data_IF_613701195951
#
_entry.id   IF_613701195951
#
_cell.length_a   1.000
_cell.length_b   1.000
_cell.length_c   1.000
_cell.angle_alpha   90.00
_cell.angle_beta   90.00
_cell.angle_gamma   90.00
#
_symmetry.space_group_name_H-M   'P 1'
#
loop_
_entity.id
_entity.type
_entity.pdbx_description
1 polymer ?
#
# COMPACT_ATOMS: atom_id res chain seq x y z
N UNK A 1 -2.46 -10.41 -13.88
CA UNK A 1 -2.52 -9.15 -13.11
C UNK A 1 -2.69 -7.99 -14.45
N UNK A 2 -3.49 -7.00 -14.50
CA UNK A 2 -4.28 -6.20 -15.54
C UNK A 2 -3.43 -4.85 -15.02
N UNK A 3 -2.62 -3.67 -16.07
CA UNK A 3 -2.21 -2.80 -15.78
C UNK A 3 -3.01 -1.68 -15.65
N UNK A 4 -4.87 -1.77 -15.72
CA UNK A 4 -5.98 -1.33 -15.11
C UNK A 4 -5.80 -1.07 -13.84
N UNK A 5 -6.02 -2.40 -13.52
CA UNK A 5 -6.14 -2.80 -11.88
C UNK A 5 -4.70 -1.91 -11.18
N UNK A 6 -4.01 -2.08 -11.28
CA UNK A 6 -2.27 -1.53 -10.70
C UNK A 6 -2.88 0.41 -11.09
N UNK A 7 -3.35 0.46 -11.98
CA UNK A 7 -3.53 2.18 -12.00
C UNK A 7 -4.53 2.50 -11.40
N UNK A 8 -6.10 1.76 -11.55
CA UNK A 8 -7.00 2.06 -10.51
C UNK A 8 -6.64 2.18 -9.03
N UNK A 9 -5.81 0.69 -8.84
CA UNK A 9 -5.74 1.01 -7.21
C UNK A 9 -4.56 1.60 -6.97
N UNK A 10 -3.50 1.96 -7.49
CA UNK A 10 -2.16 2.41 -6.87
C UNK A 10 -1.52 3.53 -8.02
N UNK A 11 -2.49 4.29 -8.71
CA UNK A 11 -2.41 5.48 -9.19
C UNK A 11 -1.59 6.74 -7.89
N UNK A 12 -1.91 6.66 -7.07
CA UNK A 12 -1.31 7.79 -5.80
C UNK A 12 0.18 7.04 -5.56
N UNK A 13 0.27 5.41 -5.78
CA UNK A 13 1.63 5.26 -5.04
C UNK A 13 2.29 5.47 -6.65
N UNK A 14 1.68 5.23 -7.45
CA UNK A 14 2.79 5.54 -9.07
C UNK A 14 3.08 7.02 -8.81
N UNK A 15 2.49 8.05 -8.33
CA UNK A 15 2.60 9.20 -8.50
C UNK A 15 3.38 9.49 -7.10
N UNK A 16 3.99 8.75 -6.84
CA UNK A 16 4.77 9.11 -5.72
C UNK A 16 4.30 10.12 -4.25
N UNK A 17 2.72 10.18 -4.36
CA UNK A 17 2.39 10.36 -3.69
C UNK A 17 1.77 9.63 -1.79
N UNK A 18 1.91 8.35 -2.37
CA UNK A 18 1.60 7.57 -1.36
C UNK A 18 3.11 6.59 -1.07
N UNK A 19 2.78 5.82 -0.10
CA UNK A 19 3.86 5.03 0.26
C UNK A 19 3.62 3.53 -0.73
N UNK A 20 2.49 3.01 -0.15
CA UNK A 20 2.14 2.06 -0.68
C UNK A 20 0.77 1.84 -0.84
N UNK A 21 0.20 0.33 -1.98
CA UNK A 21 -1.15 0.02 -1.90
C UNK A 21 -1.47 -1.40 -1.88
N UNK A 22 -2.73 -2.04 -1.16
CA UNK A 22 -2.83 -3.20 -1.42
C UNK A 22 -4.35 -3.73 -2.29
N UNK A 23 -4.46 -4.31 -2.88
CA UNK A 23 -5.43 -5.08 -3.29
C UNK A 23 -5.66 -6.00 -4.23
N UNK A 24 -6.82 -6.91 -3.96
CA UNK A 24 -6.72 -8.48 -4.91
C UNK A 24 -7.47 -8.60 -5.74
N UNK A 25 -6.91 -9.61 -6.99
CA UNK A 25 -7.07 -9.37 -8.44
C UNK A 25 -6.65 -10.96 -8.33
N UNK A 26 -7.51 -11.31 -9.44
CA UNK A 26 -8.32 -12.96 -9.52
C UNK A 26 -6.56 -13.25 -10.55
N UNK A 27 -6.59 -14.82 -10.50
CA UNK A 27 -5.53 -15.97 -10.73
C UNK A 27 -6.03 -17.15 -11.28
N UNK A 28 -5.96 -17.65 -12.33
CA UNK A 28 -5.58 -19.28 -12.19
C UNK A 28 -4.69 -19.76 -11.24
N UNK A 29 -3.81 -19.53 -11.19
CA UNK A 29 -2.63 -20.31 -9.75
C UNK A 29 -1.81 -19.13 -9.19
N UNK A 30 -1.06 -19.83 -8.39
CA UNK A 30 -0.30 -19.03 -7.68
C UNK A 30 1.08 -18.99 -8.29
N UNK A 31 1.10 -19.51 -9.34
CA UNK A 31 2.46 -19.86 -10.27
C UNK A 31 2.34 -18.42 -11.06
N UNK A 32 1.03 -18.52 -11.64
CA UNK A 32 0.68 -17.23 -12.58
C UNK A 32 0.76 -15.82 -11.87
N UNK A 33 0.19 -15.88 -10.81
CA UNK A 33 0.57 -14.49 -9.78
C UNK A 33 1.79 -14.01 -9.70
N UNK A 34 2.68 -15.30 -9.35
CA UNK A 34 4.17 -15.01 -9.30
C UNK A 34 4.47 -14.32 -10.51
N UNK A 35 4.72 -14.86 -12.00
CA UNK A 35 5.12 -14.91 -12.87
C UNK A 35 4.39 -13.28 -13.17
N UNK A 36 3.32 -12.76 -12.87
CA UNK A 36 2.73 -11.87 -12.78
C UNK A 36 3.47 -10.39 -12.46
N UNK A 37 3.80 -10.84 -11.29
CA UNK A 37 4.28 -9.68 -10.31
C UNK A 37 5.91 -9.55 -10.74
N UNK A 38 7.00 -10.89 -10.88
CA UNK A 38 8.18 -10.33 -11.56
C UNK A 38 7.43 -9.68 -13.06
N UNK A 39 6.52 -9.81 -13.55
CA UNK A 39 6.65 -9.05 -14.98
C UNK A 39 6.47 -7.72 -14.71
N UNK A 40 5.38 -7.58 -13.50
CA UNK A 40 5.70 -5.98 -13.02
C UNK A 40 6.83 -5.45 -12.39
N UNK A 41 7.32 -5.89 -11.46
CA UNK A 41 8.87 -5.84 -11.04
C UNK A 41 9.85 -5.49 -11.95
N UNK A 42 9.73 -6.14 -13.35
CA UNK A 42 10.96 -5.92 -14.50
C UNK A 42 10.66 -4.59 -14.81
N UNK A 43 9.23 -3.73 -15.17
CA UNK A 43 8.33 -2.50 -15.76
C UNK A 43 8.76 -1.38 -14.38
N UNK A 44 8.60 -1.12 -13.26
CA UNK A 44 8.60 -0.80 -12.68
C UNK A 44 9.60 -0.90 -11.33
N UNK A 45 10.20 -1.22 -11.06
CA UNK A 45 11.60 -1.69 -10.32
C UNK A 45 12.27 -0.12 -10.62
N UNK A 46 12.93 -0.20 -11.98
CA UNK A 46 13.48 1.06 -12.55
C UNK A 46 12.70 2.85 -12.03
N UNK A 47 11.16 2.69 -11.62
CA UNK A 47 10.37 3.88 -11.25
C UNK A 47 10.38 4.01 -9.68
N UNK A 48 11.03 3.20 -8.98
CA UNK A 48 11.33 2.93 -7.31
C UNK A 48 10.24 1.95 -6.85
N UNK A 49 9.28 1.14 -7.65
CA UNK A 49 8.65 0.79 -7.14
C UNK A 49 8.47 -0.51 -6.67
N UNK A 50 8.31 -1.54 -5.92
CA UNK A 50 7.97 -2.88 -5.87
C UNK A 50 6.90 -3.08 -5.45
N UNK A 51 6.69 -4.60 -6.51
CA UNK A 51 5.28 -5.65 -6.62
C UNK A 51 5.71 -6.93 -5.76
N UNK A 52 4.76 -7.30 -4.58
CA UNK A 52 5.10 -8.33 -3.75
C UNK A 52 3.90 -9.25 -3.54
N UNK A 53 3.54 -10.45 -4.14
CA UNK A 53 2.36 -11.36 -3.57
C UNK A 53 2.51 -11.25 -1.79
N UNK A 54 1.40 -11.03 -1.26
CA UNK A 54 1.35 -10.87 0.14
C UNK A 54 0.47 -12.23 0.23
N UNK A 55 -0.76 -12.72 -0.22
CA UNK A 55 -1.39 -13.52 0.27
C UNK A 55 -1.83 -14.48 -1.54
N UNK A 56 -2.32 -15.66 -1.24
CA UNK A 56 -3.48 -16.18 -2.48
C UNK A 56 -3.96 -17.73 -1.91
N UNK A 57 -5.57 -17.29 -2.27
CA UNK A 57 -6.81 -17.82 -1.90
C UNK A 57 -7.59 -18.74 -2.60
N UNK A 58 -7.90 -19.63 -3.29
CA UNK A 58 -8.64 -19.77 -3.70
C UNK A 58 -9.52 -18.88 -5.50
N UNK A 59 -8.32 -18.65 -6.54
CA UNK A 59 -8.16 -17.99 -7.17
C UNK A 59 -7.98 -16.44 -7.10
N UNK A 60 -7.71 -16.05 -5.49
CA UNK A 60 -7.35 -14.26 -5.14
C UNK A 60 -6.07 -14.56 -4.53
N UNK A 61 -5.34 -13.68 -5.29
CA UNK A 61 -4.07 -13.16 -5.26
C UNK A 61 -4.47 -11.51 -4.55
N UNK A 62 -3.79 -11.65 -3.03
CA UNK A 62 -3.42 -10.10 -2.58
C UNK A 62 -2.09 -9.23 -2.97
N UNK A 63 -2.08 -8.22 -3.58
CA UNK A 63 -0.71 -7.81 -3.83
C UNK A 63 -1.12 -6.78 -3.06
N UNK A 64 0.58 -6.37 -2.53
CA UNK A 64 1.21 -4.93 -2.51
C UNK A 64 2.22 -4.20 -3.53
N UNK A 65 1.94 -2.79 -3.59
CA UNK A 65 2.71 -2.57 -4.60
C UNK A 65 2.77 -1.12 -4.02
N UNK A 66 4.57 -0.75 -3.22
CA UNK A 66 4.96 0.29 -2.49
C UNK A 66 6.06 0.31 -3.30
N UNK A 67 6.40 1.17 -2.68
CA UNK A 67 7.82 2.45 -2.56
C UNK A 67 8.82 2.33 -1.32
N UNK A 68 9.94 1.48 -1.25
CA UNK A 68 10.77 1.42 -0.53
C UNK A 68 10.97 2.00 0.01
N UNK A 69 11.35 3.46 -0.35
CA UNK A 69 12.11 4.58 0.28
C UNK A 69 11.24 5.10 1.12
N UNK A 70 10.09 5.56 0.55
CA UNK A 70 8.78 6.07 1.42
C UNK A 70 8.44 5.85 2.76
N UNK A 71 8.47 3.64 2.31
CA UNK A 71 8.01 3.43 3.46
C UNK A 71 9.30 3.03 4.30
N UNK A 72 10.34 3.11 4.26
CA UNK A 72 11.89 3.11 5.03
C UNK A 72 11.42 4.83 5.92
N UNK A 73 11.07 5.92 5.24
CA UNK A 73 10.84 7.07 6.17
C UNK A 73 9.44 6.93 6.94
N UNK A 74 8.65 6.57 6.34
CA UNK A 74 7.28 6.43 7.20
C UNK A 74 7.38 5.54 8.41
N UNK A 75 8.32 4.01 8.22
CA UNK A 75 8.47 3.35 9.88
C UNK A 75 9.80 3.86 10.30
N UNK A 76 10.59 5.14 10.15
CA UNK A 76 11.44 5.63 10.63
C UNK A 76 10.96 6.72 11.91
N UNK A 77 9.51 6.92 12.14
CA UNK A 77 8.72 7.87 12.44
C UNK A 77 8.46 6.81 14.31
N UNK A 78 8.72 7.83 14.96
CA UNK A 78 8.86 7.23 16.79
C UNK A 78 7.49 6.32 16.94
N UNK A 79 6.07 6.72 16.75
CA UNK A 79 5.52 6.54 16.90
C UNK A 79 4.83 5.17 16.11
N UNK A 80 5.33 4.75 14.97
CA UNK A 80 4.72 4.21 13.87
C UNK A 80 5.71 2.59 14.31
N UNK A 81 6.95 3.31 15.02
CA UNK A 81 7.86 2.18 15.18
C UNK A 81 7.22 1.56 16.31
N UNK A 82 6.92 2.35 17.57
CA UNK A 82 6.28 1.91 18.57
C UNK A 82 5.39 0.95 18.34
N UNK A 83 4.36 1.38 17.68
CA UNK A 83 3.06 0.47 17.32
C UNK A 83 3.49 -0.74 16.84
N UNK A 84 4.71 -0.97 15.58
CA UNK A 84 5.26 -2.09 15.10
C UNK A 84 5.68 -2.94 16.32
N UNK A 85 6.91 -2.56 17.20
CA UNK A 85 7.67 -2.86 18.17
C UNK A 85 6.48 -3.84 19.65
N UNK A 86 5.56 -3.38 19.51
CA UNK A 86 4.09 -3.79 20.68
C UNK A 86 3.71 -5.12 19.11
N UNK A 87 3.98 -5.01 18.39
CA UNK A 87 3.08 -6.36 17.47
C UNK A 87 4.11 -7.43 17.11
N UNK A 88 5.65 -6.89 17.85
CA UNK A 88 6.68 -8.09 17.69
C UNK A 88 7.58 -7.45 15.86
N UNK A 89 7.36 -6.62 15.52
CA UNK A 89 7.78 -5.87 14.24
C UNK A 89 9.23 -5.53 14.52
N UNK A 90 10.33 -6.22 13.71
CA UNK A 90 11.91 -5.72 13.98
C UNK A 90 12.01 -4.04 13.52
N UNK A 91 11.48 -3.30 14.08
CA UNK A 91 11.86 -1.90 14.05
C UNK A 91 13.29 -1.72 13.63
N UNK A 92 13.26 0.07 12.45
CA UNK A 92 14.22 0.30 12.13
C UNK A 92 14.58 -0.34 10.61
N UNK A 93 14.42 -1.82 10.37
CA UNK A 93 14.45 -2.26 9.19
C UNK A 93 13.04 -2.58 7.98
N UNK A 94 12.90 -1.31 7.56
CA UNK A 94 11.35 -1.08 6.78
C UNK A 94 11.32 -2.89 6.08
N UNK A 95 12.47 -3.51 5.21
CA UNK A 95 12.69 -4.64 4.43
C UNK A 95 12.07 -6.20 5.42
N UNK A 96 12.55 -5.83 6.83
CA UNK A 96 12.27 -7.14 7.89
C UNK A 96 10.61 -6.93 8.08
N UNK A 97 10.37 -5.43 8.12
CA UNK A 97 9.04 -5.36 8.50
C UNK A 97 8.68 -5.87 7.58
N UNK A 98 8.21 -5.35 6.46
CA UNK A 98 7.54 -6.09 5.33
C UNK A 98 7.59 -7.82 4.99
N UNK A 99 8.96 -8.07 5.80
CA UNK A 99 9.15 -9.99 6.16
C UNK A 99 8.06 -10.44 6.57
N UNK A 100 7.99 -9.46 7.91
CA UNK A 100 7.16 -9.79 9.22
C UNK A 100 5.93 -10.05 8.37
N UNK A 101 5.08 -8.47 8.15
CA UNK A 101 3.98 -8.65 7.54
C UNK A 101 3.95 -9.85 6.71
N UNK A 102 4.17 -10.16 5.89
CA UNK A 102 3.98 -11.61 4.89
C UNK A 102 3.85 -12.62 5.73
N UNK A 103 4.46 -12.80 6.97
CA UNK A 103 5.02 -13.94 7.33
C UNK A 103 3.13 -14.56 8.02
N UNK A 104 3.03 -12.86 8.77
CA UNK A 104 1.55 -12.93 9.45
C UNK A 104 0.45 -13.26 8.30
N UNK A 105 0.39 -12.12 7.55
CA UNK A 105 -0.78 -12.40 6.31
C UNK A 105 -0.87 -14.36 5.85
N UNK A 106 0.28 -14.84 5.68
CA UNK A 106 0.16 -16.16 5.27
C UNK A 106 -0.33 -16.94 6.80
N UNK A 107 -0.25 -16.48 7.68
CA UNK A 107 -0.44 -16.84 9.05
C UNK A 107 -1.80 -17.45 9.43
N UNK A 108 -2.43 -15.73 9.82
CA UNK A 108 -3.46 -15.34 9.93
C UNK A 108 -4.40 -15.17 9.53
N UNK A 109 -5.85 -15.61 9.75
CA UNK A 109 -7.07 -15.22 9.00
C UNK A 109 -6.93 -14.07 8.70
N UNK A 110 -7.09 -13.05 10.02
CA UNK A 110 -7.75 -11.69 9.91
C UNK A 110 -6.18 -10.57 9.03
N UNK A 111 -6.90 -9.52 9.08
CA UNK A 111 -5.64 -8.32 8.29
C UNK A 111 -4.97 -7.70 9.99
N UNK A 112 -3.88 -7.71 9.91
CA UNK A 112 -3.08 -7.09 10.91
C UNK A 112 -3.58 -5.76 11.03
N UNK A 113 -3.87 -4.97 11.99
CA UNK A 113 -4.84 -3.53 12.19
C UNK A 113 -3.17 -2.33 11.92
N UNK A 114 -2.60 -3.06 12.04
CA UNK A 114 -1.32 -1.72 11.50
C UNK A 114 -0.60 -2.05 10.56
N UNK A 115 -1.25 -2.80 9.63
CA UNK A 115 -1.67 -2.20 7.90
C UNK A 115 -1.20 -1.52 7.43
N UNK A 116 -2.09 -0.19 8.12
CA UNK A 116 -2.01 1.22 7.36
C UNK A 116 -0.95 1.58 7.56
N UNK A 117 0.11 1.35 8.15
CA UNK A 117 1.36 2.04 8.20
C UNK A 117 2.47 1.96 7.05
N UNK A 118 1.96 0.35 6.58
CA UNK A 118 2.81 -0.18 5.38
C UNK A 118 1.83 0.77 4.05
N UNK A 119 0.42 1.44 3.87
CA UNK A 119 0.26 2.21 3.26
C UNK A 119 0.53 3.31 3.04
N UNK A 120 1.96 3.84 4.14
CA UNK A 120 1.28 5.06 4.67
C UNK A 120 0.61 5.94 5.05
N UNK A 121 -0.51 5.62 6.28
CA UNK A 121 -1.35 6.15 7.03
C UNK A 121 -0.45 6.98 8.36
N UNK A 122 -0.79 8.01 8.85
CA UNK A 122 -0.58 8.44 9.88
C UNK A 122 -0.70 7.61 10.98
N UNK A 123 0.31 7.74 11.83
CA UNK A 123 0.56 6.79 12.92
C UNK A 123 -0.40 7.07 14.12
N UNK A 124 -0.53 8.19 14.63
CA UNK A 124 -1.96 8.37 14.84
C UNK A 124 -3.09 7.96 14.68
N UNK A 125 -3.76 8.07 12.95
CA UNK A 125 -4.67 7.21 12.85
C UNK A 125 -5.16 5.54 13.00
N UNK A 126 -3.71 5.12 12.43
CA UNK A 126 -3.39 3.85 12.74
C UNK A 126 -3.50 3.61 14.66
N UNK A 127 -3.07 4.19 15.42
CA UNK A 127 -2.79 3.81 16.78
C UNK A 127 -4.59 3.72 17.26
N UNK A 128 -5.52 4.92 16.71
CA UNK A 128 -6.75 5.17 16.99
C UNK A 128 -7.57 4.02 16.37
N UNK A 129 -7.34 3.49 15.00
CA UNK A 129 -7.97 2.56 14.47
C UNK A 129 -7.93 1.17 15.69
N UNK A 130 -6.68 0.99 16.00
CA UNK A 130 -6.41 -0.36 16.87
C UNK A 130 -6.68 -0.17 18.17
N UNK A 131 -7.07 1.44 18.86
CA UNK A 131 -7.09 0.86 20.23
C UNK A 131 -8.82 1.44 20.39
N UNK A 132 -9.42 1.57 19.52
CA UNK A 132 -11.08 1.79 19.38
C UNK A 132 -11.18 3.12 19.88
N UNK A 133 -10.51 3.86 20.67
CA UNK A 133 -10.66 4.69 21.23
C UNK A 133 -11.54 5.68 21.40
N UNK A 134 -12.55 6.15 20.28
CA UNK A 134 -13.30 6.92 19.83
C UNK A 134 -14.21 6.66 18.09
N UNK A 135 -15.18 7.03 18.39
CA UNK A 135 -15.31 7.17 16.88
C UNK A 135 -14.74 7.99 16.16
N UNK A 136 -14.43 7.48 14.48
CA UNK A 136 -13.96 8.12 13.74
C UNK A 136 -13.85 9.58 13.46
N UNK A 137 -13.45 10.67 13.77
CA UNK A 137 -13.77 11.97 13.05
C UNK A 137 -14.00 12.39 11.73
N UNK A 138 -13.33 11.24 10.65
CA UNK A 138 -14.06 11.21 9.82
C UNK A 138 -13.81 9.76 8.54
N UNK A 139 -14.40 9.43 7.47
CA UNK A 139 -13.66 8.31 7.24
C UNK A 139 -13.83 8.93 5.36
N UNK A 140 -12.44 8.15 4.97
CA UNK A 140 -12.73 7.96 3.39
C UNK A 140 -12.03 7.08 3.17
N UNK A 141 -10.23 7.61 2.83
CA UNK A 141 -9.22 6.50 2.56
C UNK A 141 -8.93 5.48 3.38
N UNK A 142 -8.69 6.08 4.58
CA UNK A 142 -8.79 5.49 5.48
C UNK A 142 -9.81 6.11 6.83
N UNK A 143 -9.67 5.70 7.85
CA UNK A 143 -10.63 6.48 9.16
C UNK A 143 -9.65 7.37 9.94
N UNK A 144 -9.94 8.04 9.84
CA UNK A 144 -9.39 9.17 10.33
C UNK A 144 -9.49 9.79 11.91
N UNK A 145 -8.58 9.46 12.76
CA UNK A 145 -8.59 9.85 14.38
C UNK A 145 -7.60 11.13 14.45
N UNK A 146 -7.12 11.78 13.78
CA UNK A 146 -6.02 13.03 14.34
C UNK A 146 -6.34 14.20 13.15
N UNK A 147 -5.50 14.52 12.36
CA UNK A 147 -5.92 15.72 11.83
C UNK A 147 -6.59 15.40 10.45
N UNK A 148 -7.84 16.17 10.71
CA UNK A 148 -9.16 16.06 10.18
C UNK A 148 -8.91 16.82 8.69
N UNK A 149 -8.08 18.29 8.80
CA UNK A 149 -8.27 18.93 7.29
C UNK A 149 -6.91 18.38 6.79
N UNK A 150 -5.88 17.95 7.02
CA UNK A 150 -4.72 17.30 6.31
C UNK A 150 -5.24 15.99 5.82
N UNK A 151 -6.47 15.08 6.39
CA UNK A 151 -6.78 13.74 5.93
C UNK A 151 -7.74 14.38 4.82
N UNK A 152 -8.78 14.95 4.78
CA UNK A 152 -8.98 15.78 3.48
C UNK A 152 -8.69 16.33 2.23
N UNK A 153 -7.31 17.01 2.68
CA UNK A 153 -6.59 17.43 1.48
C UNK A 153 -6.08 16.12 0.74
N UNK A 154 -5.39 15.15 1.72
CA UNK A 154 -4.99 13.74 1.04
C UNK A 154 -5.85 13.01 0.13
N UNK A 155 -6.93 12.75 1.12
CA UNK A 155 -8.08 11.92 0.51
C UNK A 155 -8.66 12.84 -1.26
N UNK A 156 -8.74 14.45 -1.39
CA UNK A 156 -8.73 14.93 -2.39
C UNK A 156 -7.78 14.76 -3.08
N UNK A 157 -6.22 14.58 -3.26
CA UNK A 157 -5.63 14.61 -3.96
C UNK A 157 -5.11 13.21 -4.08
N UNK A 158 -5.22 12.25 -3.78
CA UNK A 158 -5.07 10.64 -3.69
C UNK A 158 -6.64 10.28 -4.97
N UNK A 159 -8.08 11.17 -4.98
CA UNK A 159 -8.88 10.85 -6.03
C UNK A 159 -8.35 11.61 -7.17
N UNK A 160 -8.11 12.51 -7.26
CA UNK A 160 -7.89 13.59 -8.38
C UNK A 160 -6.57 12.78 -8.99
N UNK A 161 -5.61 12.23 -8.38
CA UNK A 161 -4.90 11.51 -8.86
C UNK A 161 -5.34 10.13 -9.46
N UNK A 162 -5.60 9.81 -9.02
CA UNK A 162 -6.92 8.85 -9.65
C UNK A 162 -7.49 8.88 -10.67
N UNK A 163 -8.02 9.78 -10.40
CA UNK A 163 -9.22 10.37 -11.94
C UNK A 163 -7.86 10.33 -13.14
N UNK A 164 -6.77 11.59 -12.76
CA UNK A 164 -6.01 11.68 -14.08
C UNK A 164 -5.25 10.51 -14.69
N UNK A 165 -4.94 9.54 -13.72
CA UNK A 165 -4.12 8.71 -14.17
C UNK A 165 -4.99 7.60 -14.86
N UNK A 166 -6.14 6.97 -14.50
CA UNK A 166 -7.30 5.79 -15.35
C UNK A 166 -7.08 6.70 -16.59
N UNK A 167 -8.06 8.08 -16.28
CA UNK A 167 -8.19 8.81 -18.16
C UNK A 167 -6.70 8.38 -18.90
N UNK A 168 -5.66 8.77 -18.80
CA UNK A 168 -4.42 8.85 -18.92
C UNK A 168 -4.03 7.55 -19.67
N UNK A 169 -3.93 6.42 -18.78
CA UNK A 169 -4.23 5.49 -19.23
C UNK A 169 -5.10 4.63 -20.34
N UNK A 170 -6.18 4.62 -19.83
CA UNK A 170 -7.63 4.41 -20.92
C UNK A 170 -7.06 5.00 -22.43
N UNK A 171 -6.21 6.73 -22.68
CA UNK A 171 -6.17 7.39 -23.91
C UNK A 171 -4.50 6.56 -24.45
N UNK A 172 -4.30 5.82 -23.29
CA UNK A 172 -2.93 4.40 -24.31
C UNK A 172 -1.69 5.39 -23.86
N UNK A 173 -1.91 5.75 -22.85
CA UNK A 173 -0.43 5.64 -21.83
C UNK A 173 -0.20 4.83 -21.11
N UNK A 174 0.98 4.56 -21.85
CA UNK A 174 1.96 2.91 -21.06
C UNK A 174 1.99 3.33 -19.19
N UNK A 175 1.91 2.28 -18.59
CA UNK A 175 2.29 2.25 -17.12
C UNK A 175 3.20 3.06 -16.79
N UNK A 176 4.49 2.86 -17.32
CA UNK A 176 5.72 3.11 -17.08
C UNK A 176 5.97 4.73 -17.42
N UNK A 177 5.19 5.26 -18.06
CA UNK A 177 5.42 6.73 -18.96
C UNK A 177 4.64 7.42 -17.12
N UNK A 178 3.37 6.43 -16.80
CA UNK A 178 2.70 6.82 -15.36
C UNK A 178 3.27 6.72 -14.19
N UNK A 179 4.55 6.05 -14.30
CA UNK A 179 5.28 5.77 -12.91
C UNK A 179 6.36 6.65 -12.72
N UNK A 180 6.11 7.71 -12.36
CA UNK A 180 6.77 8.92 -11.64
C UNK A 180 8.61 8.39 -10.97
N UNK A 181 9.56 8.56 -11.32
CA UNK A 181 10.43 8.12 -10.27
C UNK A 181 10.72 8.91 -9.41
N UNK A 182 11.35 8.54 -8.30
CA UNK A 182 12.02 9.59 -6.81
C UNK A 182 12.89 9.83 -7.08
#
# INVERSE_FOLDING_TARGET
MSEELLVRHCAPTLASLKTGNMFTCRFSSAEELRESVRSMNRRLAGKGLRVLPLRYREGIGLVYVYRPGRLDADLADAAACQLLAERGYPCGNANLCVKRLCCRLAQDADFPHEIGLFLGYPPQDVAGFIHRKAEAKLSGCWKVYGDVEAARRTFAQYKKCTDIYVRQHAGGRALERLAVPM
#
